data_IF_633866952476
#
_entry.id   IF_633866952476
#
_cell.length_a   1.000
_cell.length_b   1.000
_cell.length_c   1.000
_cell.angle_alpha   90.00
_cell.angle_beta   90.00
_cell.angle_gamma   90.00
#
_symmetry.space_group_name_H-M   'P 1'
#
loop_
_entity.id
_entity.type
_entity.pdbx_description
1 polymer ?
#
# COMPACT_ATOMS: atom_id res chain seq x y z
N UNK A 1 -6.98 32.73 -7.78
CA UNK A 1 -7.18 31.18 -7.53
C UNK A 1 -5.58 31.19 -6.92
N UNK A 2 -6.04 31.46 -5.30
CA UNK A 2 -5.13 31.34 -4.47
C UNK A 2 -3.56 30.18 -4.45
N UNK A 3 -2.41 30.14 -4.58
CA UNK A 3 -1.46 28.87 -4.12
C UNK A 3 -1.50 28.78 -2.38
N UNK A 4 -1.97 28.02 -2.11
CA UNK A 4 -1.91 27.39 -0.66
C UNK A 4 -0.33 27.56 -0.12
N UNK A 5 0.19 28.38 0.53
CA UNK A 5 1.71 28.36 1.36
C UNK A 5 1.22 27.38 2.48
N UNK A 6 1.83 26.49 2.97
CA UNK A 6 2.51 25.68 4.12
C UNK A 6 3.46 26.18 4.38
N UNK A 7 4.08 26.31 5.03
CA UNK A 7 5.32 26.65 5.66
C UNK A 7 5.18 25.77 7.26
N UNK A 8 6.36 24.54 7.14
CA UNK A 8 6.14 23.53 8.30
C UNK A 8 7.60 23.59 8.91
N UNK A 9 7.37 23.61 9.95
CA UNK A 9 9.08 23.33 10.73
C UNK A 9 8.81 22.15 11.54
N UNK A 10 9.60 21.20 11.25
CA UNK A 10 9.56 19.63 11.59
C UNK A 10 11.14 19.71 12.81
N UNK A 11 10.75 19.44 14.07
CA UNK A 11 11.91 19.53 14.66
C UNK A 11 12.49 18.49 14.79
N UNK A 12 11.94 17.22 15.32
CA UNK A 12 11.86 16.16 15.97
C UNK A 12 11.01 14.83 14.90
N UNK A 13 11.11 14.39 13.56
CA UNK A 13 10.82 14.08 12.32
C UNK A 13 11.39 12.47 12.52
N UNK A 14 10.89 12.05 11.68
CA UNK A 14 11.26 10.56 11.79
C UNK A 14 10.71 10.48 10.29
N UNK A 15 12.39 10.17 9.22
CA UNK A 15 12.17 9.90 8.20
C UNK A 15 11.15 8.15 7.87
N UNK A 16 10.15 8.10 7.40
CA UNK A 16 9.44 7.13 7.11
C UNK A 16 10.04 6.09 6.46
N UNK A 17 10.52 6.10 5.28
CA UNK A 17 11.46 5.47 4.36
C UNK A 17 12.81 4.85 5.18
N UNK A 18 13.73 5.62 6.27
CA UNK A 18 14.54 4.93 6.78
C UNK A 18 14.19 3.80 7.60
N UNK A 19 12.50 3.81 7.97
CA UNK A 19 12.28 2.85 9.05
C UNK A 19 12.08 1.58 8.19
N UNK A 20 12.49 0.31 9.05
CA UNK A 20 12.04 -1.00 8.08
C UNK A 20 12.45 -1.73 9.21
N UNK A 21 11.56 -2.89 9.09
CA UNK A 21 11.67 -3.70 10.06
C UNK A 21 11.55 -5.27 9.74
N UNK A 22 12.07 -5.84 9.89
CA UNK A 22 12.71 -7.68 9.32
C UNK A 22 11.61 -8.48 9.84
N UNK A 23 11.09 -8.52 11.18
CA UNK A 23 9.88 -9.02 11.63
C UNK A 23 8.77 -8.43 11.63
N UNK A 24 7.70 -9.48 11.46
CA UNK A 24 6.33 -8.92 10.94
C UNK A 24 4.99 -8.41 11.90
N UNK A 25 5.86 -7.55 12.86
CA UNK A 25 5.66 -6.31 13.75
C UNK A 25 5.67 -5.20 13.04
N UNK A 26 4.84 -4.30 13.25
CA UNK A 26 4.58 -2.82 12.16
C UNK A 26 5.16 -1.61 13.20
N UNK A 27 6.05 -1.07 13.01
CA UNK A 27 6.15 0.12 13.83
C UNK A 27 5.68 0.94 13.82
N UNK A 28 5.10 1.39 15.41
CA UNK A 28 3.71 2.78 15.34
C UNK A 28 4.35 4.18 14.38
N UNK A 29 5.30 4.77 14.18
CA UNK A 29 5.68 5.57 13.14
C UNK A 29 4.98 5.35 11.82
N UNK A 30 5.55 4.08 11.56
CA UNK A 30 5.22 3.45 10.18
C UNK A 30 3.82 2.92 10.22
N UNK A 31 2.84 2.63 11.03
CA UNK A 31 1.50 2.28 11.18
C UNK A 31 0.87 3.87 10.33
N UNK A 32 1.28 4.77 11.30
CA UNK A 32 0.61 6.00 11.02
C UNK A 32 0.82 6.09 9.90
N UNK A 33 1.88 6.57 9.12
CA UNK A 33 2.53 7.19 8.32
C UNK A 33 1.39 5.83 6.87
N UNK A 34 1.47 4.55 7.22
CA UNK A 34 0.89 3.78 6.33
C UNK A 34 -1.14 4.36 6.04
N UNK A 35 -1.27 4.55 7.28
CA UNK A 35 -2.39 4.91 8.01
C UNK A 35 -3.09 5.84 7.10
N UNK A 36 -2.18 7.19 7.15
CA UNK A 36 -2.07 8.45 6.48
C UNK A 36 -2.24 8.73 5.28
N UNK A 37 -1.52 7.50 4.45
CA UNK A 37 -1.14 7.48 2.88
C UNK A 37 -2.28 6.64 2.53
N UNK A 38 -2.91 5.82 3.07
CA UNK A 38 -3.71 4.91 2.59
C UNK A 38 -5.16 4.86 2.90
N UNK A 39 -5.67 6.30 3.02
CA UNK A 39 -6.90 6.12 3.36
C UNK A 39 -8.17 5.73 2.56
N UNK A 40 -7.88 5.13 1.94
CA UNK A 40 -9.14 4.42 1.01
C UNK A 40 -8.18 2.61 0.33
N UNK A 41 -8.89 2.09 0.22
CA UNK A 41 -8.32 0.56 -0.47
C UNK A 41 -7.61 0.89 -1.32
N UNK A 42 -6.53 0.12 -1.03
CA UNK A 42 -5.42 0.81 -2.86
C UNK A 42 -5.59 0.08 -3.89
N UNK A 43 -6.66 -1.06 -3.75
CA UNK A 43 -7.23 -1.96 -5.18
C UNK A 43 -7.46 -0.89 -6.12
N UNK A 44 -7.17 -0.67 -7.16
CA UNK A 44 -7.40 0.36 -8.13
C UNK A 44 -9.72 0.26 -8.11
N UNK A 45 -10.31 1.51 -7.92
CA UNK A 45 -11.79 1.26 -8.08
C UNK A 45 -12.57 1.19 -6.48
N UNK A 46 -11.77 0.74 -5.88
CA UNK A 46 -12.15 0.59 -4.63
C UNK A 46 -12.05 1.85 -4.03
N UNK A 47 -13.37 2.48 -3.36
CA UNK A 47 -13.88 3.24 -2.33
C UNK A 47 -13.71 2.84 -0.55
N UNK A 48 -13.63 2.02 -0.50
CA UNK A 48 -13.73 1.65 0.77
C UNK A 48 -12.79 2.51 1.84
N UNK A 49 -13.56 2.76 2.77
CA UNK A 49 -12.46 3.59 3.71
C UNK A 49 -12.30 3.37 5.30
N UNK A 50 -13.49 2.34 5.49
CA UNK A 50 -14.05 1.44 6.66
C UNK A 50 -12.89 0.80 7.28
N UNK A 51 -12.19 0.13 7.90
CA UNK A 51 -12.54 -1.37 8.05
C UNK A 51 -11.31 -1.79 7.69
N UNK A 52 -10.23 -0.94 7.09
CA UNK A 52 -8.95 -1.89 6.21
C UNK A 52 -7.78 -1.93 7.01
N UNK A 53 -7.39 -2.95 7.07
CA UNK A 53 -6.19 -3.90 7.61
C UNK A 53 -4.65 -3.18 6.34
N UNK A 54 -3.46 -4.00 7.06
CA UNK A 54 -2.66 -2.97 6.73
C UNK A 54 -1.81 -4.02 6.15
N UNK A 55 -1.44 -4.60 4.95
CA UNK A 55 -0.35 -6.20 4.90
C UNK A 55 0.32 -5.77 3.74
N UNK A 56 1.46 -6.98 3.74
CA UNK A 56 2.63 -6.57 3.16
C UNK A 56 1.96 -7.06 1.65
N UNK A 57 2.71 -5.84 0.67
CA UNK A 57 2.89 -6.41 -1.09
C UNK A 57 3.54 -7.58 -1.06
N UNK A 58 5.34 -7.17 -0.86
CA UNK A 58 5.91 -8.46 -0.73
C UNK A 58 5.34 -9.39 0.65
N UNK A 59 4.69 -10.07 0.60
CA UNK A 59 4.54 -11.14 1.82
C UNK A 59 5.84 -11.53 2.68
N UNK A 60 5.49 -11.57 4.32
CA UNK A 60 6.45 -11.52 5.16
C UNK A 60 7.23 -12.84 5.11
N UNK A 61 6.51 -14.01 4.66
CA UNK A 61 6.57 -15.21 4.62
C UNK A 61 7.42 -15.44 3.32
N UNK A 62 7.57 -14.96 2.88
CA UNK A 62 8.47 -14.59 1.51
C UNK A 62 9.62 -13.20 1.71
N UNK A 63 10.01 -12.95 3.05
CA UNK A 63 11.11 -12.29 3.58
C UNK A 63 10.51 -10.67 2.74
N UNK A 64 9.37 -10.26 3.33
CA UNK A 64 9.06 -8.79 2.78
C UNK A 64 9.40 -7.99 3.86
N UNK A 65 10.01 -7.10 4.14
CA UNK A 65 10.52 -6.36 5.62
C UNK A 65 8.93 -5.41 5.52
N UNK A 66 8.54 -5.52 7.20
CA UNK A 66 7.62 -3.84 7.22
C UNK A 66 8.57 -2.68 7.01
N UNK A 67 8.28 -1.86 5.50
CA UNK A 67 8.53 -0.78 5.58
C UNK A 67 7.69 0.19 4.51
N UNK A 68 7.96 1.39 4.32
CA UNK A 68 6.47 1.89 4.04
C UNK A 68 6.29 1.83 2.75
N UNK A 69 7.25 1.24 1.81
CA UNK A 69 6.58 0.50 0.09
C UNK A 69 6.41 -0.54 0.39
N UNK A 70 6.46 -1.05 0.49
CA UNK A 70 6.31 -2.69 1.17
C UNK A 70 4.89 -3.29 2.28
N UNK A 71 4.17 -2.06 3.24
CA UNK A 71 3.07 -2.11 3.34
C UNK A 71 1.91 -1.75 2.67
N UNK A 72 0.87 -1.22 2.62
CA UNK A 72 -0.51 -0.99 2.05
C UNK A 72 -1.67 -1.17 2.52
N UNK A 73 -2.63 -0.45 2.58
CA UNK A 73 -3.82 -0.33 3.21
C UNK A 73 -4.95 -1.59 2.31
N UNK A 74 -5.66 -2.56 2.71
CA UNK A 74 -6.72 -2.95 1.78
C UNK A 74 -7.80 -3.16 2.96
N UNK A 75 -9.44 -3.20 2.18
CA UNK A 75 -10.49 -3.66 2.54
C UNK A 75 -10.63 -5.09 3.05
N UNK A 76 -10.81 -6.00 3.72
CA UNK A 76 -11.18 -6.85 4.03
C UNK A 76 -11.50 -8.21 3.32
N UNK A 77 -12.64 -7.77 1.98
CA UNK A 77 -12.39 -8.16 0.45
C UNK A 77 -11.05 -8.66 -0.23
N UNK A 78 -10.36 -7.43 -0.44
CA UNK A 78 -9.32 -7.59 -1.30
C UNK A 78 -7.92 -8.01 -0.24
N UNK A 79 -7.85 -7.86 0.80
CA UNK A 79 -6.97 -8.88 1.56
C UNK A 79 -7.19 -10.09 1.74
N UNK A 80 -8.54 -10.70 2.14
CA UNK A 80 -8.43 -12.09 1.43
C UNK A 80 -7.82 -12.64 0.33
N UNK A 81 -8.66 -11.74 -1.36
CA UNK A 81 -8.46 -12.03 -2.60
C UNK A 81 -6.79 -12.59 -2.50
N UNK A 82 -6.20 -11.15 -2.07
CA UNK A 82 -4.64 -11.67 -1.79
C UNK A 82 -4.03 -12.42 -1.34
N UNK A 83 -4.64 -12.97 -0.03
CA UNK A 83 -4.31 -14.02 0.94
C UNK A 83 -4.52 -15.32 0.35
N UNK A 84 -5.52 -15.50 0.03
CA UNK A 84 -6.50 -16.93 -0.45
C UNK A 84 -6.81 -17.01 -1.65
N UNK A 85 -7.10 -16.40 -2.93
CA UNK A 85 -7.66 -16.64 -3.98
C UNK A 85 -6.14 -15.71 -5.05
N UNK A 86 -4.95 -16.13 -4.67
CA UNK A 86 -3.65 -15.16 -5.65
C UNK A 86 -3.92 -14.06 -6.31
N UNK A 87 -4.29 -13.07 -5.93
CA UNK A 87 -4.58 -11.74 -6.74
C UNK A 87 -3.35 -10.99 -5.78
N UNK A 88 -3.17 -9.90 -6.87
CA UNK A 88 -1.55 -9.44 -6.73
C UNK A 88 -1.83 -7.70 -6.78
N UNK A 89 -1.37 -6.85 -5.42
CA UNK A 89 -0.83 -5.74 -6.34
C UNK A 89 0.08 -5.67 -6.28
N UNK A 90 0.31 -5.09 -7.71
CA UNK A 90 1.62 -4.62 -8.14
C UNK A 90 1.62 -3.14 -8.58
N UNK A 91 2.94 -2.72 -8.32
CA UNK A 91 2.87 -1.26 -9.14
C UNK A 91 3.19 -1.05 -10.66
N UNK A 92 2.53 -0.26 -11.68
CA UNK A 92 2.76 0.05 -13.10
C UNK A 92 3.08 1.06 -13.43
N UNK A 93 3.28 1.70 -14.19
CA UNK A 93 4.24 3.09 -14.93
C UNK A 93 2.74 3.54 -14.92
N UNK A 94 2.34 5.15 -14.67
CA UNK A 94 1.36 5.67 -14.85
C UNK A 94 1.51 5.57 -16.54
N UNK A 95 0.12 5.97 -17.23
CA UNK A 95 0.24 6.80 -18.40
C UNK A 95 0.47 7.84 -18.48
N UNK A 96 1.76 8.56 -18.78
CA UNK A 96 2.39 9.55 -19.34
C UNK A 96 4.02 9.80 -19.04
N UNK A 97 4.67 8.59 -18.50
CA UNK A 97 6.37 8.13 -18.45
C UNK A 97 6.94 9.16 -17.93
N UNK A 98 5.79 10.32 -16.63
CA UNK A 98 6.84 11.14 -16.12
C UNK A 98 7.98 10.55 -15.15
N UNK A 99 7.69 9.05 -14.60
CA UNK A 99 8.00 8.17 -13.62
C UNK A 99 6.93 7.80 -12.70
N UNK A 100 5.54 8.61 -12.63
CA UNK A 100 5.37 7.74 -11.30
C UNK A 100 4.04 6.53 -11.80
N UNK A 101 4.12 6.09 -10.34
CA UNK A 101 3.46 4.50 -10.43
C UNK A 101 2.24 4.47 -10.34
N UNK A 102 1.17 3.91 -10.13
CA UNK A 102 -0.27 3.54 -9.81
C UNK A 102 0.02 1.34 -9.35
N UNK A 103 -0.97 1.76 -8.62
CA UNK A 103 -1.56 0.49 -8.30
C UNK A 103 -2.08 -0.44 -9.49
N UNK A 104 -1.83 -1.63 -9.73
CA UNK A 104 -2.71 -2.63 -10.85
C UNK A 104 -3.25 -3.87 -10.10
N UNK A 105 -4.76 -3.83 -9.94
CA UNK A 105 -5.06 -5.33 -9.19
C UNK A 105 -4.98 -6.63 -10.10
N UNK A 106 -3.82 -7.62 -9.98
CA UNK A 106 -4.05 -8.51 -11.04
C UNK A 106 -4.19 -10.07 -10.30
N UNK A 107 -5.62 -10.49 -11.44
CA UNK A 107 -5.88 -11.81 -10.98
C UNK A 107 -5.00 -13.15 -11.16
N UNK A 108 -5.47 -13.86 -10.19
CA UNK A 108 -4.32 -15.35 -10.89
C UNK A 108 -4.28 -15.81 -11.90
N UNK A 109 -3.19 -16.25 -12.64
CA UNK A 109 -3.65 -16.31 -14.06
C UNK A 109 -3.82 -17.41 -14.61
N UNK A 110 -4.80 -18.58 -13.67
CA UNK A 110 -5.25 -19.51 -14.04
C UNK A 110 -6.88 -19.41 -13.54
N UNK A 111 -7.25 -17.77 -13.43
CA UNK A 111 -8.71 -17.40 -13.73
C UNK A 111 -8.95 -16.89 -14.51
N UNK A 112 -8.25 -17.01 -15.81
CA UNK A 112 -8.24 -16.79 -17.11
C UNK A 112 -9.48 -18.04 -17.92
N UNK A 113 -9.70 -18.84 -17.20
CA UNK A 113 -10.28 -20.27 -17.88
C UNK A 113 -11.89 -20.15 -17.31
N UNK A 114 -12.48 -19.77 -16.50
CA UNK A 114 -13.88 -19.61 -16.13
C UNK A 114 -14.81 -18.85 -17.29
N UNK A 115 -14.96 -19.16 -18.23
CA UNK A 115 -15.86 -18.63 -18.90
C UNK A 115 -17.18 -19.37 -18.81
#
# INVERSE_FOLDING_TARGET
>A
MGEAFLKLLVVDGVDIKTVAHMGRAIPAPLRTAVEERDRVCQVPTCDMTVGLEIDHIKPFSEGGAASFENLVRLCKRHHLQKTHDGYRLIKIAAPGGDGDTRWAWRAPPDLKETG
#
